data_IF_844144499395
#
_entry.id   IF_844144499395
#
_cell.length_a   1.000
_cell.length_b   1.000
_cell.length_c   1.000
_cell.angle_alpha   90.00
_cell.angle_beta   90.00
_cell.angle_gamma   90.00
#
_symmetry.space_group_name_H-M   'P 1'
#
loop_
_entity.id
_entity.type
_entity.pdbx_description
1 polymer ?
#
# COMPACT_ATOMS: atom_id res chain seq x y z
N UNK A 1 13.12 -0.68 12.33
CA UNK A 1 13.14 -0.37 10.82
C UNK A 1 12.19 -2.12 10.12
N UNK A 2 11.51 -1.55 9.70
CA UNK A 2 10.56 -2.65 8.79
C UNK A 2 10.25 -2.75 7.53
N UNK A 3 11.55 -3.25 7.80
CA UNK A 3 11.99 -4.16 5.96
C UNK A 3 11.88 -5.41 5.81
N UNK A 4 10.68 -5.48 4.40
CA UNK A 4 9.83 -6.15 4.30
C UNK A 4 9.49 -7.17 4.96
N UNK A 5 8.62 -6.42 6.01
CA UNK A 5 7.42 -7.12 6.77
C UNK A 5 6.38 -7.64 5.99
N UNK A 6 6.12 -8.85 6.50
CA UNK A 6 4.79 -9.22 5.99
C UNK A 6 3.62 -8.53 6.71
N UNK A 7 2.51 -8.08 6.28
CA UNK A 7 1.27 -7.27 6.79
C UNK A 7 0.29 -7.61 5.73
N UNK A 8 -0.63 -8.15 6.42
CA UNK A 8 -2.18 -8.88 5.14
C UNK A 8 -2.76 -7.51 5.41
N UNK A 9 -3.23 -7.15 3.64
CA UNK A 9 -4.15 -5.79 3.73
C UNK A 9 -5.68 -6.25 3.78
N UNK A 10 -6.74 -6.12 4.30
CA UNK A 10 -8.19 -6.50 3.82
C UNK A 10 -8.74 -5.26 3.80
N UNK A 11 -9.19 -5.01 2.44
CA UNK A 11 -9.96 -4.09 1.95
C UNK A 11 -11.44 -4.08 1.46
N UNK A 12 -12.18 -3.55 2.26
CA UNK A 12 -13.72 -3.92 2.54
C UNK A 12 -14.03 -3.04 1.12
N UNK A 13 -14.86 -4.05 0.45
CA UNK A 13 -15.55 -3.17 -0.90
C UNK A 13 -16.73 -2.13 -1.04
N UNK A 14 -16.69 -0.95 -0.59
CA UNK A 14 -17.53 0.54 -0.99
C UNK A 14 -16.95 1.28 0.35
N UNK A 15 -16.20 1.04 1.22
CA UNK A 15 -15.39 1.73 2.20
C UNK A 15 -14.45 2.32 1.88
N UNK A 16 -14.40 3.47 2.36
CA UNK A 16 -12.71 4.01 2.08
C UNK A 16 -11.52 2.69 2.93
N UNK A 17 -10.66 3.05 2.31
CA UNK A 17 -9.62 2.25 2.92
C UNK A 17 -8.33 3.44 3.33
N UNK A 18 -8.10 3.35 4.81
CA UNK A 18 -7.02 4.16 5.12
C UNK A 18 -6.19 3.43 5.68
N UNK A 19 -5.02 3.50 5.55
CA UNK A 19 -3.45 2.41 6.12
C UNK A 19 -2.38 3.61 6.25
N UNK A 20 -1.94 4.43 7.42
CA UNK A 20 -0.42 4.50 7.70
C UNK A 20 0.53 3.71 8.13
N UNK A 21 1.45 3.96 7.96
CA UNK A 21 2.69 3.59 8.55
C UNK A 21 3.77 4.32 8.75
N UNK A 22 4.77 4.21 9.51
CA UNK A 22 5.75 4.29 9.59
C UNK A 22 7.52 4.08 9.56
N UNK A 23 7.81 4.65 8.66
CA UNK A 23 9.27 3.86 8.19
C UNK A 23 10.59 4.70 9.44
N UNK A 24 11.02 3.60 10.22
CA UNK A 24 12.04 4.04 11.27
C UNK A 24 13.31 2.76 11.27
N UNK A 25 14.33 4.26 11.56
CA UNK A 25 15.33 3.29 11.41
C UNK A 25 15.73 2.49 12.96
N UNK A 26 16.72 1.40 12.41
CA UNK A 26 16.96 0.68 14.04
C UNK A 26 16.90 1.40 15.57
N UNK A 27 17.28 2.48 15.57
CA UNK A 27 17.04 3.13 16.48
C UNK A 27 15.34 3.63 17.21
N UNK A 28 14.85 3.43 15.88
CA UNK A 28 13.13 4.06 16.39
C UNK A 28 12.70 4.93 16.07
N UNK A 29 14.06 6.13 14.94
CA UNK A 29 13.87 7.41 14.31
C UNK A 29 13.48 7.19 13.09
N UNK A 30 12.54 8.27 13.01
CA UNK A 30 11.26 8.48 11.59
C UNK A 30 12.46 8.56 10.32
N UNK A 31 12.51 7.80 9.30
CA UNK A 31 13.42 7.96 7.94
C UNK A 31 12.71 9.28 7.33
N UNK A 32 13.81 10.07 6.90
CA UNK A 32 13.34 10.90 6.14
C UNK A 32 13.02 10.50 4.82
N UNK A 33 11.72 10.99 4.38
CA UNK A 33 11.47 10.28 3.35
C UNK A 33 11.23 11.77 1.97
N UNK A 34 11.60 12.55 2.41
CA UNK A 34 11.97 13.62 1.48
C UNK A 34 12.76 13.24 0.15
N UNK A 35 12.36 13.36 -0.77
CA UNK A 35 13.16 13.05 -2.16
C UNK A 35 12.34 11.66 -2.66
N UNK A 36 12.14 10.54 -1.95
CA UNK A 36 10.97 9.81 -2.17
C UNK A 36 9.90 9.22 -2.93
N UNK A 37 9.58 8.48 -3.92
CA UNK A 37 8.21 7.81 -4.23
C UNK A 37 7.98 6.78 -3.49
N UNK A 38 6.78 6.88 -3.73
CA UNK A 38 5.93 5.32 -3.44
C UNK A 38 5.22 4.96 -4.14
N UNK A 39 5.03 3.34 -4.72
CA UNK A 39 4.29 2.57 -5.01
C UNK A 39 3.66 1.73 -4.70
N UNK A 40 2.51 1.11 -4.57
CA UNK A 40 1.61 -0.20 -3.55
C UNK A 40 0.81 -0.91 -5.10
N UNK A 41 1.00 -2.08 -5.30
CA UNK A 41 0.41 -2.47 -6.38
C UNK A 41 -0.16 -4.03 -5.94
N UNK A 42 -1.33 -4.06 -6.24
CA UNK A 42 -2.34 -5.34 -5.19
C UNK A 42 -2.63 -6.40 -7.40
N UNK A 43 -1.93 -7.31 -6.98
CA UNK A 43 -2.08 -8.34 -8.01
C UNK A 43 -2.76 -9.55 -7.59
N UNK A 44 -3.11 -10.10 -8.47
CA UNK A 44 -3.90 -11.67 -8.23
C UNK A 44 -2.89 -12.64 -7.65
N UNK A 45 -1.39 -12.62 -8.68
CA UNK A 45 -0.49 -13.46 -8.30
C UNK A 45 0.34 -12.71 -8.49
N UNK A 46 1.50 -13.63 -8.15
CA UNK A 46 3.03 -12.86 -8.27
C UNK A 46 3.60 -12.22 -9.46
N UNK A 47 2.94 -13.24 -10.85
CA UNK A 47 3.70 -13.55 -12.17
C UNK A 47 2.25 -12.96 -13.13
N UNK A 48 1.02 -12.47 -12.43
CA UNK A 48 0.05 -11.35 -12.91
C UNK A 48 0.73 -10.23 -13.62
N UNK A 49 0.18 -9.85 -14.93
CA UNK A 49 0.43 -8.82 -15.65
C UNK A 49 -0.20 -7.27 -14.97
N UNK A 50 -1.43 -7.70 -15.19
CA UNK A 50 -2.34 -6.49 -14.56
C UNK A 50 -2.22 -6.27 -13.32
N UNK A 51 -2.77 -5.36 -12.97
CA UNK A 51 -2.82 -5.24 -11.65
C UNK A 51 -4.46 -4.56 -11.29
N UNK A 52 -5.01 -5.38 -10.37
CA UNK A 52 -6.26 -4.95 -9.30
C UNK A 52 -6.36 -3.51 -8.69
N UNK A 53 -5.17 -3.27 -8.41
CA UNK A 53 -4.75 -1.66 -7.57
C UNK A 53 -3.63 -1.22 -7.57
N UNK A 54 -3.41 -0.21 -7.95
CA UNK A 54 -2.24 0.53 -8.35
C UNK A 54 -2.26 2.14 -7.79
N UNK A 55 -1.38 2.17 -6.67
CA UNK A 55 -1.12 3.48 -5.90
C UNK A 55 0.19 4.17 -6.15
N UNK A 56 0.28 5.39 -6.39
CA UNK A 56 1.69 6.23 -6.10
C UNK A 56 1.72 7.18 -5.25
N UNK A 57 2.74 7.68 -5.16
CA UNK A 57 3.30 8.89 -4.36
C UNK A 57 2.15 9.97 -4.98
N UNK A 58 1.20 10.91 -4.20
CA UNK A 58 0.50 11.87 -5.04
C UNK A 58 -1.07 11.13 -5.86
N UNK A 59 -0.89 9.81 -5.84
CA UNK A 59 -1.97 9.05 -6.16
C UNK A 59 -2.55 7.90 -5.32
N UNK A 60 -3.09 8.24 -4.27
CA UNK A 60 -3.24 7.08 -3.20
C UNK A 60 -2.46 7.15 -2.26
N UNK A 61 -0.76 7.64 -2.00
CA UNK A 61 -0.10 7.29 -0.99
C UNK A 61 0.54 9.00 -0.66
N UNK A 62 0.88 9.25 0.61
CA UNK A 62 0.92 10.85 0.38
C UNK A 62 2.01 10.33 1.73
N UNK A 63 3.51 11.00 1.41
CA UNK A 63 4.90 10.49 2.20
C UNK A 63 4.89 11.98 2.99
N UNK A 64 4.99 11.73 4.14
CA UNK A 64 5.28 12.93 5.72
C UNK A 64 6.38 13.32 5.22
N UNK A 65 7.75 13.17 4.58
CA UNK A 65 8.84 13.79 4.87
C UNK A 65 9.60 13.14 6.46
N UNK A 66 10.08 14.52 6.70
CA UNK A 66 10.52 13.90 7.97
C UNK A 66 10.39 12.89 8.99
N UNK A 67 8.96 12.85 9.26
CA UNK A 67 8.09 12.70 9.74
C UNK A 67 7.97 10.63 9.70
N UNK A 68 8.20 10.31 8.25
CA UNK A 68 8.84 9.21 8.27
C UNK A 68 7.45 8.67 7.55
N UNK A 69 5.94 8.78 7.32
CA UNK A 69 4.92 8.36 7.54
C UNK A 69 4.44 7.93 5.76
N UNK A 70 3.85 7.45 5.84
CA UNK A 70 3.04 6.67 4.68
C UNK A 70 1.95 6.35 4.89
N UNK A 71 0.73 7.36 4.14
CA UNK A 71 -0.79 7.32 4.34
C UNK A 71 -1.07 7.20 3.06
N UNK A 72 -1.72 5.43 3.35
CA UNK A 72 -2.57 4.87 2.14
C UNK A 72 -3.80 5.14 2.21
N UNK A 73 -4.22 5.83 0.98
CA UNK A 73 -5.92 6.05 0.99
C UNK A 73 -6.35 5.42 -0.48
N UNK A 74 -7.81 4.61 -0.24
CA UNK A 74 -8.21 3.70 -1.24
C UNK A 74 -9.49 4.48 -1.57
N UNK A 75 -9.87 5.55 -2.27
CA UNK A 75 -11.52 6.35 -2.18
C UNK A 75 -12.29 4.67 -2.64
N UNK A 76 -13.73 5.60 -1.50
CA UNK A 76 -15.10 4.23 -1.76
C UNK A 76 -15.58 3.81 -2.45
N UNK A 77 -15.46 5.31 -3.53
CA UNK A 77 -15.97 4.47 -5.08
C UNK A 77 -15.17 3.81 -5.44
N UNK A 78 -13.56 3.83 -5.80
CA UNK A 78 -12.77 3.34 -6.28
C UNK A 78 -12.81 1.25 -5.56
N UNK A 79 -13.02 1.14 -4.34
CA UNK A 79 -13.03 -0.10 -3.66
C UNK A 79 -14.49 -0.96 -3.87
N UNK A 80 -15.46 -0.15 -4.45
CA UNK A 80 -16.90 -0.50 -4.66
C UNK A 80 -16.84 -1.07 -5.83
N UNK A 81 -15.68 -0.84 -7.26
CA UNK A 81 -15.53 -0.96 -8.32
C UNK A 81 -15.28 -2.47 -8.33
N UNK A 82 -13.92 -2.63 -7.48
CA UNK A 82 -12.92 -3.97 -7.20
C UNK A 82 -14.12 -5.28 -7.08
N UNK A 83 -13.63 -6.28 -7.71
CA UNK A 83 -13.88 -7.28 -7.53
C UNK A 83 -13.88 -8.55 -6.13
N UNK A 84 -15.45 -8.96 -5.67
CA UNK A 84 -15.12 -9.17 -4.60
C UNK A 84 -15.90 -11.04 -4.74
N UNK A 85 -16.11 -11.61 -3.68
CA UNK A 85 -14.60 -11.52 -2.83
C UNK A 85 -13.59 -11.84 -3.63
N UNK A 86 -12.10 -11.41 -3.14
CA UNK A 86 -10.53 -11.71 -4.09
C UNK A 86 -9.76 -11.71 -2.94
N UNK A 87 -8.58 -12.41 -3.51
CA UNK A 87 -7.82 -12.55 -2.56
C UNK A 87 -6.60 -12.68 -3.89
N UNK A 88 -5.12 -11.73 -3.16
CA UNK A 88 -4.48 -11.92 -4.09
C UNK A 88 -2.75 -11.20 -3.38
N UNK A 89 -2.29 -10.78 -3.88
CA UNK A 89 -0.94 -10.22 -3.21
C UNK A 89 -0.54 -8.81 -3.39
N UNK A 90 0.40 -8.18 -2.55
CA UNK A 90 0.52 -6.98 -3.30
C UNK A 90 2.36 -7.06 -2.55
N UNK A 91 2.53 -5.56 -2.72
CA UNK A 91 3.77 -5.23 -1.78
C UNK A 91 3.85 -3.50 -1.74
N UNK A 92 4.70 -2.99 -1.08
CA UNK A 92 4.75 -1.64 -0.69
C UNK A 92 6.05 -1.05 -0.95
N UNK A 93 6.83 -0.28 -1.90
CA UNK A 93 7.65 -0.22 -2.38
C UNK A 93 8.27 1.56 -2.19
N UNK A 94 9.15 1.96 -1.57
CA UNK A 94 9.62 3.01 -1.75
C UNK A 94 10.91 3.43 -2.64
N UNK A 95 11.16 4.12 -3.12
CA UNK A 95 11.92 4.44 -4.43
C UNK A 95 12.92 5.85 -4.12
N UNK A 96 14.29 6.05 -3.79
CA UNK A 96 14.50 7.06 -4.17
C UNK A 96 16.18 6.76 -5.12
N UNK A 97 15.84 7.62 -6.11
CA UNK A 97 16.94 7.21 -7.01
C UNK A 97 16.60 6.12 -8.03
N UNK A 98 18.23 5.17 -7.58
CA UNK A 98 18.12 3.96 -8.31
C UNK A 98 17.74 2.84 -7.15
N UNK A 99 17.54 3.12 -5.95
CA UNK A 99 17.58 2.36 -4.84
C UNK A 99 16.21 2.03 -4.51
N UNK A 100 15.70 0.80 -4.23
CA UNK A 100 14.12 0.65 -4.26
C UNK A 100 13.89 -0.34 -3.21
N UNK A 101 12.83 -0.16 -2.03
CA UNK A 101 13.18 -0.80 -0.83
C UNK A 101 11.34 -1.39 -0.51
N UNK A 102 11.32 -2.17 -0.45
CA UNK A 102 10.00 -3.06 -0.28
C UNK A 102 10.04 -3.05 1.24
N UNK A 103 9.20 -2.11 1.67
CA UNK A 103 8.77 -1.61 3.16
C UNK A 103 7.79 -3.18 3.50
N UNK A 104 6.83 -3.43 2.59
CA UNK A 104 5.92 -4.49 3.34
C UNK A 104 5.41 -4.95 2.31
N UNK A 105 4.84 -6.41 2.32
CA UNK A 105 4.38 -7.42 1.26
C UNK A 105 3.52 -8.09 2.05
N UNK A 106 2.52 -9.24 1.23
CA UNK A 106 1.73 -9.73 1.60
C UNK A 106 0.27 -10.37 0.95
N UNK A 107 -0.66 -10.43 1.90
CA UNK A 107 -1.37 -11.01 0.92
C UNK A 107 -2.55 -9.87 0.97
N UNK A 108 -3.57 -9.52 -0.04
CA UNK A 108 -4.86 -8.69 0.01
C UNK A 108 -6.04 -9.23 -0.27
N UNK A 109 -6.77 -9.02 0.53
CA UNK A 109 -8.04 -9.84 -0.02
C UNK A 109 -8.78 -8.38 0.09
N UNK A 110 -9.97 -8.66 -0.90
CA UNK A 110 -11.32 -7.59 -0.83
C UNK A 110 -12.53 -8.38 -0.60
N UNK A 111 -13.15 -7.64 0.86
CA UNK A 111 -14.47 -8.47 1.10
C UNK A 111 -15.36 -8.00 0.53
N UNK A 112 -16.47 -8.86 0.20
CA UNK A 112 -17.93 -8.24 -0.24
C UNK A 112 -18.65 -7.31 0.40
N UNK A 113 -19.48 -5.99 -0.50
CA UNK A 113 -20.17 -5.32 0.38
C UNK A 113 -22.06 -6.03 0.21
N UNK A 114 -22.17 -5.91 1.06
CA UNK A 114 -23.88 -6.50 1.22
C UNK A 114 -24.67 -4.87 1.22
N UNK A 115 -24.24 -3.74 1.61
CA UNK A 115 -25.16 -2.40 2.39
C UNK A 115 -24.29 -1.28 0.40
N UNK A 116 -25.38 -1.41 0.17
CA UNK A 116 -25.24 -0.66 -1.40
C UNK A 116 -26.43 0.22 -1.80
#
# INVERSE_FOLDING_TARGET
MALGNSFDLTINQGETFNLTVTWTDSSGSPINLTGYTARLQVRETYSSTATVVSLTSGAGITLGGAAGTIAIVIAASTTAALTAPFSGVYDLELVNGSVVTRLLQGAAVVTPEVSR
#
